data_IF_357700897762
#
_entry.id   IF_357700897762
#
_cell.length_a   1.000
_cell.length_b   1.000
_cell.length_c   1.000
_cell.angle_alpha   90.00
_cell.angle_beta   90.00
_cell.angle_gamma   90.00
#
_symmetry.space_group_name_H-M   'P 1'
#
loop_
_entity.id
_entity.type
_entity.pdbx_description
1 polymer ?
#
# COMPACT_ATOMS: atom_id res chain seq x y z
N UNK A 1 5.76 -3.72 -12.36
CA UNK A 1 6.65 -3.77 -11.18
C UNK A 1 7.58 -4.38 -10.82
N UNK A 2 8.84 -3.60 -9.94
CA UNK A 2 9.62 -4.70 -9.58
C UNK A 2 8.86 -5.44 -8.45
N UNK A 3 9.33 -6.89 -8.63
CA UNK A 3 8.88 -7.43 -7.26
C UNK A 3 9.65 -8.06 -6.28
N UNK A 4 9.29 -8.03 -5.26
CA UNK A 4 9.79 -8.25 -4.01
C UNK A 4 10.83 -10.21 -4.18
N UNK A 5 11.56 -10.42 -3.77
CA UNK A 5 11.86 -11.74 -3.56
C UNK A 5 11.15 -12.29 -2.35
N UNK A 6 10.90 -11.52 -1.21
CA UNK A 6 10.22 -12.11 0.15
C UNK A 6 9.03 -10.65 0.26
N UNK A 7 7.61 -11.19 0.29
CA UNK A 7 7.30 -10.06 0.22
C UNK A 7 6.00 -10.14 1.50
N UNK A 8 6.43 -11.30 2.52
CA UNK A 8 5.71 -11.15 3.76
C UNK A 8 7.26 -11.52 4.94
N UNK A 9 6.76 -10.24 5.44
CA UNK A 9 7.66 -10.36 6.65
C UNK A 9 7.09 -9.89 7.95
N UNK A 10 7.92 -10.25 8.93
CA UNK A 10 7.42 -10.49 10.62
C UNK A 10 8.57 -9.54 11.09
N UNK A 11 8.07 -8.65 11.91
CA UNK A 11 8.97 -7.21 12.65
C UNK A 11 8.27 -6.73 13.64
N UNK A 12 9.36 -5.50 14.64
CA UNK A 12 8.46 -4.84 15.58
C UNK A 12 7.55 -4.07 15.35
N UNK A 13 6.74 -4.38 15.98
CA UNK A 13 5.50 -3.00 15.82
C UNK A 13 5.72 -1.96 16.60
N UNK A 14 6.98 -1.67 17.02
CA UNK A 14 7.27 -0.55 17.22
C UNK A 14 7.64 0.41 16.03
N UNK A 15 7.92 -0.48 14.52
CA UNK A 15 8.76 0.29 13.38
C UNK A 15 7.64 0.97 12.64
N UNK A 16 8.16 1.60 11.89
CA UNK A 16 7.42 2.56 11.17
C UNK A 16 7.29 2.53 9.62
N UNK A 17 6.57 3.08 8.87
CA UNK A 17 6.41 3.02 7.24
C UNK A 17 7.74 3.44 6.65
N UNK A 18 8.39 4.49 7.44
CA UNK A 18 9.87 4.50 6.81
C UNK A 18 10.59 3.43 6.68
N UNK A 19 10.82 2.55 7.90
CA UNK A 19 11.50 1.14 8.10
C UNK A 19 10.97 0.55 6.75
N UNK A 20 9.56 0.02 6.77
CA UNK A 20 9.47 -0.64 5.75
C UNK A 20 9.88 0.16 4.20
N UNK A 21 9.28 1.47 3.76
CA UNK A 21 9.89 2.05 2.66
C UNK A 21 11.58 1.37 2.86
N UNK A 22 12.97 1.61 3.83
CA UNK A 22 13.86 0.99 3.74
C UNK A 22 13.94 -0.25 3.63
N UNK A 23 13.13 -1.06 3.61
CA UNK A 23 13.40 -2.61 3.53
C UNK A 23 12.98 -3.25 2.05
N UNK A 24 11.80 -2.33 1.57
CA UNK A 24 11.25 -2.60 -0.30
C UNK A 24 12.91 -1.89 -0.89
N UNK A 25 13.25 -0.69 -0.46
CA UNK A 25 14.61 -0.06 -0.98
C UNK A 25 15.60 -0.87 -1.72
N UNK A 26 15.65 -1.78 -0.38
CA UNK A 26 16.86 -2.61 0.09
C UNK A 26 16.74 -3.64 -0.90
N UNK A 27 15.53 -4.30 -0.79
CA UNK A 27 14.97 -5.48 -1.73
C UNK A 27 15.30 -5.14 -3.42
N UNK A 28 14.77 -4.29 -3.36
CA UNK A 28 14.56 -3.43 -4.89
C UNK A 28 16.33 -2.64 -5.31
N UNK A 29 16.98 -2.88 -4.64
CA UNK A 29 18.33 -2.08 -4.90
C UNK A 29 17.87 -0.49 -5.06
N UNK A 30 17.18 0.28 -4.56
CA UNK A 30 16.94 1.41 -4.72
C UNK A 30 16.96 2.37 -4.12
N UNK A 31 16.74 3.67 -3.66
CA UNK A 31 16.85 4.59 -2.37
C UNK A 31 15.47 4.53 -1.66
N UNK A 32 15.35 4.50 -0.44
CA UNK A 32 14.06 4.70 -0.17
C UNK A 32 13.08 5.87 -0.02
N UNK A 33 13.79 6.72 -0.52
CA UNK A 33 13.00 7.83 -1.19
C UNK A 33 12.40 8.16 -2.34
N UNK A 34 12.36 6.87 -3.13
CA UNK A 34 11.95 6.38 -4.11
C UNK A 34 10.66 5.54 -3.68
N UNK A 35 10.28 4.82 -2.76
CA UNK A 35 9.61 4.54 -2.45
C UNK A 35 8.19 4.50 -1.01
N UNK A 36 7.28 4.09 -1.87
CA UNK A 36 5.94 4.73 -0.97
C UNK A 36 5.21 3.50 -0.68
N UNK A 37 4.50 3.45 0.84
CA UNK A 37 3.76 2.31 1.18
C UNK A 37 2.47 2.82 1.34
N UNK A 38 1.36 2.06 0.61
CA UNK A 38 0.08 2.22 0.87
C UNK A 38 -0.84 1.50 1.36
N UNK A 39 -2.00 1.57 1.88
CA UNK A 39 -3.25 0.47 2.11
C UNK A 39 -4.56 0.79 1.18
N UNK A 40 -4.93 -0.62 1.44
CA UNK A 40 -6.26 -0.37 0.81
C UNK A 40 -7.19 0.22 1.44
N UNK A 41 -7.87 1.01 1.39
CA UNK A 41 -9.13 1.49 2.32
C UNK A 41 -10.48 0.69 1.23
N UNK A 42 -10.78 0.15 2.52
CA UNK A 42 -11.73 -1.06 2.01
C UNK A 42 -13.34 -0.26 2.45
N UNK A 43 -14.50 0.12 1.01
CA UNK A 43 -15.15 0.86 1.29
C UNK A 43 -16.13 -0.11 2.43
N UNK A 44 -16.15 -0.30 3.22
CA UNK A 44 -16.95 -0.28 4.40
C UNK A 44 -18.12 -0.08 4.42
N UNK A 45 -18.12 1.11 4.15
CA UNK A 45 -19.82 1.94 3.98
C UNK A 45 -20.17 2.06 2.54
N UNK A 46 -20.75 0.82 1.82
CA UNK A 46 -21.10 1.15 0.32
C UNK A 46 -22.05 0.40 0.25
N UNK A 47 -23.56 0.02 0.66
CA UNK A 47 -24.59 -0.57 0.32
C UNK A 47 -24.96 -0.29 -0.80
N UNK A 48 -24.70 -1.12 -1.56
CA UNK A 48 -25.64 -1.06 -3.22
C UNK A 48 -26.00 0.09 -4.18
N UNK A 49 -25.48 -0.33 -5.60
CA UNK A 49 -25.99 -0.19 -6.20
C UNK A 49 -25.35 -0.48 -8.10
N UNK A 50 -25.92 -1.61 -8.62
CA UNK A 50 -25.45 -2.19 -9.54
C UNK A 50 -25.98 -1.03 -10.63
N UNK A 51 -25.33 -0.26 -11.62
CA UNK A 51 -26.40 -0.42 -13.04
C UNK A 51 -24.83 -0.12 -13.92
N UNK A 52 -25.02 -0.83 -14.82
CA UNK A 52 -24.17 -1.00 -16.36
C UNK A 52 -24.21 -0.25 -17.24
N UNK A 53 -23.29 0.71 -17.94
CA UNK A 53 -23.29 0.33 -19.62
C UNK A 53 -22.39 1.63 -19.77
N UNK A 54 -21.29 1.34 -20.70
CA UNK A 54 -20.99 2.01 -22.15
C UNK A 54 -19.34 2.74 -21.88
N UNK A 55 -18.19 2.18 -22.92
CA UNK A 55 -17.69 2.91 -23.56
C UNK A 55 -16.53 3.31 -23.34
N UNK A 56 -15.15 2.71 -23.39
CA UNK A 56 -14.21 3.56 -24.07
C UNK A 56 -13.65 4.51 -24.18
N UNK A 57 -12.43 4.87 -23.04
CA UNK A 57 -11.57 5.63 -23.18
C UNK A 57 -9.86 5.37 -22.37
N UNK A 58 -9.53 5.01 -23.05
CA UNK A 58 -8.12 5.56 -22.41
C UNK A 58 -7.52 6.20 -21.33
N UNK A 59 -7.40 5.32 -20.18
CA UNK A 59 -6.47 5.69 -19.34
C UNK A 59 -6.31 4.93 -18.25
N UNK A 60 -5.13 4.73 -18.07
CA UNK A 60 -4.38 3.54 -16.89
C UNK A 60 -4.34 3.80 -15.88
N UNK A 61 -5.42 4.65 -15.03
CA UNK A 61 -5.49 5.45 -13.69
C UNK A 61 -6.36 5.12 -13.13
N UNK A 62 -7.17 4.09 -13.21
CA UNK A 62 -8.56 4.58 -12.37
C UNK A 62 -8.02 2.74 -11.22
N UNK A 63 -6.84 2.59 -11.10
CA UNK A 63 -6.33 1.45 -10.43
C UNK A 63 -6.16 1.80 -8.71
N UNK A 64 -6.25 3.38 -8.50
CA UNK A 64 -5.89 4.02 -7.42
C UNK A 64 -7.10 4.13 -6.28
N UNK A 65 -8.08 4.42 -6.87
CA UNK A 65 -9.58 4.62 -6.60
C UNK A 65 -10.00 4.60 -4.97
N UNK A 66 -9.33 3.39 -4.08
CA UNK A 66 -9.30 3.63 -3.04
C UNK A 66 -7.60 2.99 -2.45
N UNK A 67 -7.09 4.01 -2.61
CA UNK A 67 -5.19 3.85 -1.91
C UNK A 67 -4.91 4.55 -1.39
N UNK A 68 -4.61 4.70 -0.31
CA UNK A 68 -4.15 5.79 0.60
C UNK A 68 -2.37 5.77 0.96
N UNK A 69 -1.98 6.60 1.08
CA UNK A 69 -0.34 6.68 1.16
C UNK A 69 -0.46 7.24 2.57
N UNK A 70 0.36 5.72 3.45
CA UNK A 70 0.90 5.86 4.56
C UNK A 70 1.94 7.33 5.06
N UNK A 71 2.19 7.64 5.61
CA UNK A 71 2.56 9.16 6.61
C UNK A 71 4.20 7.75 7.00
N UNK A 72 5.13 8.21 6.93
CA UNK A 72 6.66 7.61 6.98
C UNK A 72 6.25 7.83 8.53
N UNK A 73 5.89 8.19 9.17
CA UNK A 73 6.63 8.45 10.48
C UNK A 73 5.64 7.35 11.43
N UNK A 74 4.50 6.90 10.91
CA UNK A 74 3.36 5.70 11.12
C UNK A 74 3.54 4.80 11.64
N UNK A 75 3.93 4.32 13.11
CA UNK A 75 3.74 3.22 13.57
C UNK A 75 2.97 1.97 13.05
N UNK A 76 3.71 0.70 13.04
CA UNK A 76 2.97 -0.21 12.43
C UNK A 76 2.05 -0.96 13.65
N UNK A 77 2.33 -0.43 14.65
CA UNK A 77 1.28 -0.51 15.94
C UNK A 77 0.50 0.42 15.97
N UNK A 78 0.08 1.87 15.31
CA UNK A 78 -1.02 2.52 15.48
C UNK A 78 -1.90 1.99 14.37
N UNK A 79 -0.98 1.62 12.73
CA UNK A 79 -1.57 1.40 11.94
C UNK A 79 -2.15 -0.23 12.21
N UNK A 80 -2.40 -0.84 12.69
CA UNK A 80 -2.29 -2.53 13.04
C UNK A 80 -3.81 -2.29 13.19
N UNK A 81 -4.64 -1.63 14.12
CA UNK A 81 -5.80 -2.22 14.90
C UNK A 81 -6.89 -1.16 13.35
N UNK A 82 -6.19 -0.15 12.97
CA UNK A 82 -6.98 0.44 11.84
C UNK A 82 -6.88 -0.24 10.56
N UNK A 83 -6.31 -0.96 10.18
CA UNK A 83 -5.86 -1.76 8.53
C UNK A 83 -5.96 -2.99 8.74
N UNK A 84 -5.64 -3.53 9.62
CA UNK A 84 -5.76 -5.23 9.83
C UNK A 84 -7.59 -5.57 10.09
N UNK A 85 -7.59 -6.64 9.17
CA UNK A 85 -9.13 -7.24 8.58
C UNK A 85 -9.68 -7.67 9.72
N UNK A 86 -9.08 -7.76 11.62
CA UNK A 86 -9.36 -8.46 12.47
C UNK A 86 -8.87 -9.51 12.53
N UNK A 87 -8.56 -10.53 12.03
CA UNK A 87 -7.84 -12.27 11.82
C UNK A 87 -7.20 -12.19 11.09
N UNK A 88 -5.92 -10.75 11.18
CA UNK A 88 -4.43 -11.66 9.66
C UNK A 88 -3.04 -10.50 9.94
N UNK A 89 -2.46 -10.87 8.96
CA UNK A 89 -1.41 -9.73 8.81
C UNK A 89 -1.92 -8.81 8.24
N UNK A 90 -0.96 -7.73 8.53
CA UNK A 90 -0.85 -6.47 7.73
C UNK A 90 -1.04 -6.14 6.38
N UNK A 91 -1.52 -6.24 5.02
CA UNK A 91 -1.69 -5.88 3.63
C UNK A 91 -1.42 -4.88 3.38
N UNK A 92 -0.07 -4.78 2.49
CA UNK A 92 0.18 -3.53 2.62
C UNK A 92 0.73 -3.45 1.20
N UNK A 93 0.74 -2.25 0.25
CA UNK A 93 1.37 -2.29 -1.36
C UNK A 93 2.02 -1.01 -1.54
N UNK A 94 3.27 -1.33 -2.03
CA UNK A 94 4.59 -0.43 -2.39
C UNK A 94 4.69 0.21 -3.87
N UNK A 95 4.73 1.15 -4.09
CA UNK A 95 5.21 1.72 -5.33
C UNK A 95 6.28 2.44 -5.01
N UNK A 96 7.35 2.13 -6.61
CA UNK A 96 8.35 2.67 -6.76
C UNK A 96 7.97 4.22 -7.70
N UNK A 97 9.04 5.47 -7.44
CA UNK A 97 8.95 6.15 -8.07
C UNK A 97 9.77 6.37 -9.52
N UNK A 98 9.34 6.64 -10.91
CA UNK A 98 10.14 6.89 -11.79
C UNK A 98 11.19 8.19 -10.97
N UNK A 99 12.45 7.63 -11.50
CA UNK A 99 13.50 8.69 -11.39
C UNK A 99 12.97 9.68 -12.23
N UNK A 100 12.90 11.22 -12.46
CA UNK A 100 12.61 12.01 -13.13
C UNK A 100 13.83 12.75 -13.90
#
# INVERSE_FOLDING_TARGET
>A
MPKLEKSYLSCQPTFSVSHLCQFVALQLSRQAAEVEIYFRKNSINGSLKTEDTSADNEAKMERLDGLERLKEESSLFELYPMLASGVGDLELLYSVKAQG
#
